data_IF_775758267998
#
_entry.id   IF_775758267998
#
_cell.length_a   1.000
_cell.length_b   1.000
_cell.length_c   1.000
_cell.angle_alpha   90.00
_cell.angle_beta   90.00
_cell.angle_gamma   90.00
#
_symmetry.space_group_name_H-M   'P 1'
#
loop_
_entity.id
_entity.type
_entity.pdbx_description
1 polymer ?
#
# COMPACT_ATOMS: atom_id res chain seq x y z
N UNK A 1 15.37 22.55 -18.51
CA UNK A 1 15.98 20.95 -17.90
C UNK A 1 15.60 20.18 -19.21
N UNK A 2 15.62 20.42 -20.50
CA UNK A 2 16.14 19.20 -21.59
C UNK A 2 17.40 19.28 -22.19
N UNK A 3 18.08 20.19 -22.11
CA UNK A 3 19.55 20.04 -22.80
C UNK A 3 20.70 19.20 -21.68
N UNK A 4 20.49 19.00 -20.56
CA UNK A 4 21.42 18.57 -19.79
C UNK A 4 21.59 17.04 -19.69
N UNK A 5 20.11 16.17 -20.06
CA UNK A 5 20.22 14.38 -20.40
C UNK A 5 20.40 14.17 -21.78
N UNK A 6 20.65 15.42 -23.18
CA UNK A 6 20.96 15.09 -24.05
C UNK A 6 22.53 15.49 -24.03
N UNK A 7 23.41 16.13 -23.23
CA UNK A 7 24.79 16.43 -23.09
C UNK A 7 25.28 15.34 -22.56
N UNK A 8 24.25 14.65 -21.60
CA UNK A 8 24.93 13.55 -20.82
C UNK A 8 25.03 12.69 -21.18
N UNK A 9 24.47 11.93 -22.56
CA UNK A 9 24.05 10.89 -22.98
C UNK A 9 23.06 9.70 -22.36
N UNK A 10 22.30 10.41 -21.26
CA UNK A 10 21.75 10.06 -20.49
C UNK A 10 19.75 9.52 -21.16
N UNK A 11 19.08 8.51 -21.01
CA UNK A 11 17.61 8.83 -21.33
C UNK A 11 16.90 8.98 -20.05
N UNK A 12 15.82 9.84 -20.76
CA UNK A 12 15.23 10.93 -19.85
C UNK A 12 14.60 9.67 -18.96
N UNK A 13 14.38 8.95 -19.27
CA UNK A 13 13.75 7.71 -18.46
C UNK A 13 14.66 6.98 -17.43
N UNK A 14 16.37 7.00 -17.63
CA UNK A 14 17.31 6.95 -16.67
C UNK A 14 17.43 8.03 -15.40
N UNK A 15 16.85 9.24 -15.82
CA UNK A 15 17.30 10.43 -15.21
C UNK A 15 16.20 10.54 -14.22
N UNK A 16 15.36 9.64 -14.38
CA UNK A 16 13.41 9.91 -13.73
C UNK A 16 13.94 9.47 -12.12
N UNK A 17 13.91 10.57 -11.42
CA UNK A 17 14.29 10.07 -10.08
C UNK A 17 13.89 9.02 -9.57
N UNK A 18 13.85 7.54 -8.65
CA UNK A 18 13.06 6.56 -8.10
C UNK A 18 12.19 7.26 -7.27
N UNK A 19 10.82 7.16 -7.20
CA UNK A 19 10.12 7.81 -6.05
C UNK A 19 10.39 7.45 -4.96
N UNK A 20 11.27 8.94 -3.95
CA UNK A 20 11.74 8.35 -2.76
C UNK A 20 10.52 8.23 -2.47
N UNK A 21 10.63 7.21 -1.54
CA UNK A 21 9.94 6.28 -0.27
C UNK A 21 10.23 7.23 0.79
N UNK A 22 9.35 8.47 1.13
CA UNK A 22 10.10 9.14 2.19
C UNK A 22 9.13 8.40 3.44
N UNK A 23 9.68 7.84 4.06
CA UNK A 23 9.50 6.72 5.48
C UNK A 23 8.60 7.61 6.36
N UNK A 24 9.48 9.05 6.64
CA UNK A 24 8.60 10.15 7.20
C UNK A 24 7.64 10.48 6.54
N UNK A 25 7.20 10.19 6.32
CA UNK A 25 5.65 10.49 4.79
C UNK A 25 4.74 9.73 5.40
N UNK A 26 5.14 8.14 5.50
CA UNK A 26 4.53 7.04 5.31
C UNK A 26 3.70 6.77 6.92
N UNK A 27 4.81 7.94 8.19
CA UNK A 27 4.65 7.24 9.16
C UNK A 27 3.11 7.33 9.65
N UNK A 28 2.47 8.81 9.40
CA UNK A 28 0.89 8.88 9.37
C UNK A 28 -0.41 7.82 9.20
N UNK A 29 0.28 6.89 8.03
CA UNK A 29 -0.41 6.17 7.73
C UNK A 29 -0.36 4.88 8.04
N UNK A 30 0.74 4.37 9.02
CA UNK A 30 1.51 3.86 9.74
C UNK A 30 0.43 3.58 10.66
N UNK A 31 0.16 4.80 11.60
CA UNK A 31 -0.50 4.99 12.39
C UNK A 31 -1.66 4.49 12.27
N UNK A 32 -2.62 5.34 11.59
CA UNK A 32 -4.27 5.84 11.25
C UNK A 32 -4.94 3.92 10.46
N UNK A 33 -3.45 2.96 9.93
CA UNK A 33 -3.86 1.67 9.73
C UNK A 33 -3.69 0.96 10.55
N UNK A 34 -2.78 1.08 11.67
CA UNK A 34 -2.44 0.29 12.92
C UNK A 34 -3.90 0.51 13.94
N UNK A 35 -4.46 1.62 13.85
CA UNK A 35 -5.67 1.89 14.72
C UNK A 35 -6.85 1.47 14.24
N UNK A 36 -6.94 1.22 13.01
CA UNK A 36 -8.13 0.65 12.22
C UNK A 36 -8.05 -0.61 12.38
N UNK A 37 -6.95 -1.37 12.60
CA UNK A 37 -6.73 -2.65 12.64
C UNK A 37 -7.10 -2.97 13.90
N UNK A 38 -6.71 -2.71 15.12
CA UNK A 38 -6.98 -2.98 16.27
C UNK A 38 -8.02 -2.84 16.60
N UNK A 39 -9.21 -1.94 16.02
CA UNK A 39 -10.27 -2.08 15.91
C UNK A 39 -11.42 -2.72 15.48
N UNK A 40 -10.85 -3.16 13.97
CA UNK A 40 -11.80 -4.77 13.08
C UNK A 40 -10.39 -5.23 12.67
N UNK A 41 -9.84 -5.80 13.36
CA UNK A 41 -8.97 -6.65 12.34
C UNK A 41 -9.44 -7.82 11.70
N UNK A 42 -10.36 -7.90 11.13
CA UNK A 42 -11.20 -8.48 10.02
C UNK A 42 -11.66 -7.82 8.57
N UNK A 43 -11.38 -6.68 8.86
CA UNK A 43 -11.91 -5.59 7.43
C UNK A 43 -10.39 -5.77 6.77
N UNK A 44 -10.57 -6.11 4.93
CA UNK A 44 -10.05 -6.25 4.42
C UNK A 44 -9.49 -5.02 3.54
N UNK A 45 -8.31 -4.38 2.89
CA UNK A 45 -7.87 -3.23 2.51
C UNK A 45 -8.82 -2.55 2.07
N UNK A 46 -9.40 -2.43 1.43
CA UNK A 46 -10.97 -1.67 0.50
C UNK A 46 -11.51 -0.98 1.75
N UNK A 47 -12.26 -1.82 2.87
CA UNK A 47 -12.65 -1.15 3.95
C UNK A 47 -12.14 0.03 4.82
N UNK A 48 -10.63 -0.78 4.98
CA UNK A 48 -9.79 0.32 5.99
C UNK A 48 -9.43 1.43 4.57
N UNK A 49 -8.91 1.14 3.72
CA UNK A 49 -9.30 2.57 2.66
C UNK A 49 -10.37 3.57 2.66
N UNK A 50 -11.50 2.85 2.99
CA UNK A 50 -13.08 3.58 2.49
C UNK A 50 -13.06 4.43 4.20
N UNK A 51 -12.37 3.71 5.50
CA UNK A 51 -12.71 4.27 6.42
C UNK A 51 -11.74 5.47 6.49
N UNK A 52 -10.33 5.50 6.10
CA UNK A 52 -9.55 6.63 5.91
C UNK A 52 -9.89 7.87 5.06
N UNK A 53 -10.53 7.23 3.90
CA UNK A 53 -11.18 8.34 3.05
C UNK A 53 -12.51 9.24 3.82
N UNK A 54 -13.31 8.04 4.41
CA UNK A 54 -13.93 8.92 5.51
C UNK A 54 -14.06 9.61 6.22
N UNK A 55 -12.42 9.14 7.22
CA UNK A 55 -11.81 10.21 7.67
C UNK A 55 -11.24 11.39 7.31
N UNK A 56 -11.27 11.61 6.51
CA UNK A 56 -10.97 13.02 5.34
C UNK A 56 -9.32 12.80 4.85
N UNK A 57 -8.53 11.49 5.34
CA UNK A 57 -7.64 11.53 4.42
C UNK A 57 -7.58 11.32 2.83
N UNK A 58 -6.70 12.68 2.27
CA UNK A 58 -6.56 12.28 1.11
C UNK A 58 -5.67 11.33 0.26
N UNK A 59 -5.45 10.32 1.04
CA UNK A 59 -4.07 9.49 0.06
C UNK A 59 -4.49 9.02 -0.84
N UNK A 60 -3.62 8.36 -1.42
CA UNK A 60 -3.66 7.45 -2.88
C UNK A 60 -3.72 6.54 -2.54
N UNK A 61 -4.71 5.62 -3.05
CA UNK A 61 -4.91 4.23 -2.25
C UNK A 61 -2.98 3.45 -2.68
N UNK A 62 -3.14 3.78 -3.88
CA UNK A 62 -1.60 3.13 -4.06
C UNK A 62 -0.60 2.99 -2.65
N UNK A 63 -0.35 4.34 -1.95
CA UNK A 63 0.41 4.49 -1.57
C UNK A 63 0.23 3.39 0.11
N UNK A 64 -1.49 3.99 0.23
CA UNK A 64 -2.11 2.71 1.50
C UNK A 64 -1.81 1.78 1.43
N UNK A 65 -1.63 1.23 0.09
CA UNK A 65 -1.84 -0.41 -0.42
C UNK A 65 -0.59 -1.09 -0.28
N UNK A 66 0.75 0.17 -0.51
CA UNK A 66 2.02 -0.71 -0.12
C UNK A 66 2.75 -0.58 1.02
N UNK A 67 2.10 0.27 2.24
CA UNK A 67 1.82 0.64 3.34
C UNK A 67 1.71 -0.76 3.85
N UNK A 68 -0.02 -0.95 3.35
CA UNK A 68 -0.27 -2.14 3.76
C UNK A 68 0.07 -3.26 3.61
N UNK A 69 0.40 -3.73 2.87
CA UNK A 69 1.35 -4.75 2.23
C UNK A 69 2.91 -4.97 3.21
N UNK A 70 3.18 -3.76 3.26
CA UNK A 70 4.84 -4.12 4.38
C UNK A 70 3.88 -4.35 5.45
N UNK A 71 2.81 -4.39 6.05
CA UNK A 71 2.20 -4.43 7.25
C UNK A 71 2.11 -5.69 7.40
N UNK A 72 2.28 -6.44 6.62
CA UNK A 72 1.96 -8.17 5.92
C UNK A 72 0.81 -8.39 6.95
N UNK A 73 -0.55 -7.39 6.55
CA UNK A 73 -1.91 -7.58 7.00
C UNK A 73 -2.89 -8.39 6.48
N UNK A 74 -2.29 -9.21 5.21
CA UNK A 74 -3.20 -9.67 4.73
C UNK A 74 -3.39 -11.21 5.12
N UNK A 75 -5.11 -11.21 5.44
CA UNK A 75 -5.38 -12.57 5.90
C UNK A 75 -5.97 -13.38 4.56
N UNK A 76 -5.18 -14.59 4.51
CA UNK A 76 -5.08 -15.23 3.72
C UNK A 76 -6.74 -15.96 3.75
N UNK A 77 -7.44 -15.76 2.41
CA UNK A 77 -8.73 -16.32 1.84
C UNK A 77 -9.11 -17.55 2.37
N UNK A 78 -9.72 -18.05 3.24
CA UNK A 78 -9.94 -19.66 3.96
C UNK A 78 -10.50 -19.98 2.88
N UNK A 79 -9.48 -21.63 1.97
CA UNK A 79 -10.36 -21.86 1.28
C UNK A 79 -11.39 -23.33 1.70
N UNK A 80 -12.42 -23.40 1.10
CA UNK A 80 -13.18 -24.99 1.62
C UNK A 80 -12.09 -26.06 1.68
N UNK A 81 -12.09 -26.19 2.40
CA UNK A 81 -11.25 -27.69 2.83
C UNK A 81 -11.89 -29.00 2.10
N UNK A 82 -11.33 -29.23 1.17
CA UNK A 82 -12.26 -30.96 0.31
C UNK A 82 -12.26 -31.17 1.51
N UNK A 83 -14.00 -32.01 1.63
CA UNK A 83 -13.71 -33.31 2.50
C UNK A 83 -13.20 -34.52 2.00
N UNK A 84 -12.81 -35.17 3.02
CA UNK A 84 -12.15 -36.55 2.43
C UNK A 84 -13.59 -37.06 1.73
N UNK A 85 -12.87 -38.17 0.49
CA UNK A 85 -13.79 -39.16 0.31
C UNK A 85 -14.89 -39.76 1.28
N UNK A 86 -16.03 -40.31 0.95
CA UNK A 86 -16.52 -41.17 2.10
C UNK A 86 -16.47 -42.59 1.72
N UNK A 87 -15.19 -43.32 2.56
CA UNK A 87 -15.12 -44.84 1.99
C UNK A 87 -16.62 -45.09 2.82
#
# INVERSE_FOLDING_TARGET
MRQACVIAGLSRTAYSRPPRASVDADAPIIAALTALIAQEGRWGFWKCFDRLRALGHSWNHKRVYRVYCALKLNHVRRTKKRAPPRT
#
